data_IF_633878685800
#
_entry.id   IF_633878685800
#
_cell.length_a   1.000
_cell.length_b   1.000
_cell.length_c   1.000
_cell.angle_alpha   90.00
_cell.angle_beta   90.00
_cell.angle_gamma   90.00
#
_symmetry.space_group_name_H-M   'P 1'
#
loop_
_entity.id
_entity.type
_entity.pdbx_description
1 polymer ?
#
# COMPACT_ATOMS: atom_id res chain seq x y z
N UNK A 1 2.05 -6.36 16.05
CA UNK A 1 2.07 -5.15 15.39
C UNK A 1 1.60 -5.55 13.69
N UNK A 2 1.53 -4.67 13.03
CA UNK A 2 1.26 -4.29 12.32
C UNK A 2 2.29 -4.46 11.05
N UNK A 3 2.37 -5.26 10.12
CA UNK A 3 3.78 -5.17 9.32
C UNK A 3 3.43 -4.74 8.21
N UNK A 4 2.64 -4.43 7.82
CA UNK A 4 1.91 -4.19 6.08
C UNK A 4 0.90 -3.14 5.71
N UNK A 5 0.53 -2.27 5.12
CA UNK A 5 -0.57 -2.03 4.58
C UNK A 5 -1.39 -2.63 3.44
N UNK A 6 -2.76 -2.65 3.09
CA UNK A 6 -3.58 -3.17 2.08
C UNK A 6 -4.06 -1.88 1.53
N UNK A 7 -3.83 -1.47 0.58
CA UNK A 7 -3.67 0.12 -0.25
C UNK A 7 -5.27 -0.44 -0.76
N UNK A 8 -6.26 -0.18 -0.55
CA UNK A 8 -7.29 0.36 -1.83
C UNK A 8 -7.48 1.47 -2.86
N UNK A 9 -7.80 1.35 -3.52
CA UNK A 9 -8.12 2.58 -4.18
C UNK A 9 -9.77 2.39 -5.33
N UNK A 10 -10.49 3.38 -5.65
CA UNK A 10 -11.87 3.42 -5.71
C UNK A 10 -11.27 3.53 -7.51
N UNK A 11 -12.54 3.57 -8.06
CA UNK A 11 -12.60 4.10 -9.55
C UNK A 11 -12.27 3.92 -10.38
N UNK A 12 -10.93 3.53 -11.37
CA UNK A 12 -10.25 2.77 -12.10
C UNK A 12 -10.91 1.56 -12.77
N UNK A 13 -11.79 1.04 -12.56
CA UNK A 13 -12.22 0.12 -13.23
C UNK A 13 -13.33 0.73 -14.97
N UNK A 14 -13.47 1.83 -14.70
CA UNK A 14 -14.19 2.34 -15.97
C UNK A 14 -13.67 2.58 -17.42
N UNK A 15 -12.47 2.34 -17.47
CA UNK A 15 -11.23 2.42 -18.73
C UNK A 15 -10.02 1.35 -18.41
N UNK A 16 -10.61 -0.25 -18.42
CA UNK A 16 -9.96 -0.92 -18.87
C UNK A 16 -8.31 -1.20 -19.34
N UNK A 17 -8.16 -0.11 -20.49
CA UNK A 17 -6.86 -0.07 -20.44
C UNK A 17 -6.03 0.74 -20.22
N UNK A 18 -6.20 1.76 -19.54
CA UNK A 18 -5.29 2.38 -18.54
C UNK A 18 -5.43 2.07 -17.13
N UNK A 19 -5.60 0.86 -16.47
CA UNK A 19 -5.78 0.65 -15.23
C UNK A 19 -4.05 0.27 -14.70
N UNK A 20 -3.28 -0.23 -15.41
CA UNK A 20 -1.61 -0.31 -15.32
C UNK A 20 -1.37 0.72 -15.29
N UNK A 21 -1.54 1.81 -16.04
CA UNK A 21 -0.93 3.37 -15.88
C UNK A 21 -1.24 3.90 -14.72
N UNK A 22 -2.46 3.89 -14.12
CA UNK A 22 -2.26 4.63 -12.69
C UNK A 22 -2.24 3.48 -11.80
N UNK A 23 -1.87 2.39 -11.47
CA UNK A 23 -1.11 1.41 -10.75
C UNK A 23 -0.40 2.10 -10.42
N UNK A 24 0.66 1.93 -11.37
CA UNK A 24 2.31 1.81 -11.54
C UNK A 24 2.01 3.86 -11.05
N UNK A 25 1.83 4.82 -11.43
CA UNK A 25 1.99 5.94 -10.89
C UNK A 25 1.13 6.05 -9.70
N UNK A 26 0.25 5.59 -9.07
CA UNK A 26 -0.49 4.91 -7.39
C UNK A 26 0.91 4.51 -7.10
N UNK A 27 1.81 3.31 -7.33
CA UNK A 27 2.54 3.18 -6.80
C UNK A 27 3.85 3.78 -6.65
N UNK A 28 4.32 4.50 -7.45
CA UNK A 28 5.06 5.67 -7.74
C UNK A 28 5.10 6.81 -6.73
N UNK A 29 3.73 7.24 -7.13
CA UNK A 29 3.82 7.90 -5.53
C UNK A 29 4.04 7.76 -4.10
N UNK A 30 3.25 6.13 -3.38
CA UNK A 30 2.94 5.90 -2.70
C UNK A 30 4.83 5.72 -2.07
N UNK A 31 5.96 5.03 -3.12
CA UNK A 31 6.84 5.12 -2.85
C UNK A 31 7.58 6.28 -2.43
N UNK A 32 6.85 7.53 -3.25
CA UNK A 32 7.79 8.72 -2.81
C UNK A 32 7.44 9.56 -1.34
N UNK A 33 6.09 9.12 -1.11
CA UNK A 33 5.50 9.36 0.16
C UNK A 33 6.31 8.83 1.08
N UNK A 34 6.74 8.00 0.79
CA UNK A 34 7.31 6.77 1.98
C UNK A 34 8.86 6.72 1.96
N UNK A 35 9.35 7.74 1.63
CA UNK A 35 10.98 8.38 1.38
C UNK A 35 10.92 9.63 2.83
N UNK A 36 9.64 10.33 3.42
CA UNK A 36 9.54 11.07 4.07
C UNK A 36 9.49 10.15 5.53
N UNK A 37 9.37 9.05 5.52
CA UNK A 37 9.07 8.02 6.87
C UNK A 37 9.71 7.05 7.43
N UNK A 38 10.42 6.95 8.25
CA UNK A 38 11.38 6.09 9.27
C UNK A 38 11.09 5.08 8.35
N UNK A 39 11.70 4.00 8.61
CA UNK A 39 11.99 2.31 8.16
C UNK A 39 11.68 2.45 6.63
N UNK A 40 12.38 1.25 5.80
CA UNK A 40 11.81 0.60 4.53
C UNK A 40 11.04 -0.03 4.17
N UNK A 41 10.36 0.18 3.33
CA UNK A 41 9.11 0.05 3.21
C UNK A 41 9.18 -0.73 1.18
N UNK A 42 8.66 -2.10 0.81
CA UNK A 42 8.44 -2.36 -0.28
C UNK A 42 6.88 -2.30 -0.60
N UNK A 43 6.58 -1.94 -1.75
CA UNK A 43 5.45 -1.85 -2.55
C UNK A 43 5.45 -2.43 -3.28
N UNK A 44 4.50 -3.59 -3.35
CA UNK A 44 4.03 -4.23 -4.68
C UNK A 44 2.38 -3.91 -5.17
N UNK A 45 1.88 -4.30 -6.20
CA UNK A 45 1.12 -4.20 -6.94
C UNK A 45 0.56 -5.82 -7.44
N UNK A 46 -0.65 -5.76 -7.05
CA UNK A 46 -1.62 -7.66 -7.33
C UNK A 46 -2.62 -6.71 -7.62
N UNK A 47 -3.79 -7.85 -9.14
CA UNK A 47 -4.54 -7.50 -9.17
C UNK A 47 -5.33 -6.70 -8.31
N UNK A 48 -5.80 -5.91 -8.94
CA UNK A 48 -7.26 -4.93 -7.83
C UNK A 48 -6.30 -4.21 -6.26
N UNK A 49 -5.62 -4.33 -5.77
CA UNK A 49 -4.78 -4.04 -4.96
C UNK A 49 -3.04 -3.52 -4.77
N UNK A 50 -2.92 -2.75 -3.80
CA UNK A 50 -1.68 -2.24 -3.80
C UNK A 50 -0.97 -2.61 -2.17
N UNK A 51 0.42 -3.65 -2.16
CA UNK A 51 0.45 -3.51 -0.50
C UNK A 51 1.64 -2.95 -0.51
N UNK A 52 2.01 -2.24 0.94
CA UNK A 52 3.08 -1.60 1.25
C UNK A 52 3.36 -2.09 2.55
N UNK A 53 4.54 -3.14 2.64
CA UNK A 53 5.32 -3.73 3.19
C UNK A 53 6.38 -3.11 4.01
N UNK A 54 6.69 -3.53 5.36
CA UNK A 54 7.63 -2.48 6.13
C UNK A 54 8.63 -3.55 6.41
N UNK A 55 9.72 -3.22 5.76
CA UNK A 55 10.82 -4.36 5.92
C UNK A 55 11.77 -4.32 7.48
N UNK A 56 11.42 -3.24 8.29
CA UNK A 56 12.41 -2.83 9.00
C UNK A 56 11.21 -1.95 10.27
N UNK A 57 11.42 -1.74 11.06
CA UNK A 57 10.79 -0.90 12.47
C UNK A 57 10.43 0.35 11.95
N UNK A 58 9.30 1.07 11.63
CA UNK A 58 8.90 2.50 11.34
C UNK A 58 7.76 2.74 12.02
N UNK A 59 7.95 3.88 12.25
CA UNK A 59 6.44 5.07 13.03
C UNK A 59 4.91 5.13 12.09
N UNK A 60 4.15 4.38 12.58
CA UNK A 60 3.00 3.84 12.44
C UNK A 60 1.76 4.92 12.13
N UNK A 61 2.22 5.87 12.52
CA UNK A 61 1.34 7.36 12.66
C UNK A 61 1.83 7.77 11.95
N UNK A 62 2.92 8.01 11.26
CA UNK A 62 3.83 8.83 10.60
C UNK A 62 3.33 8.51 8.92
N UNK A 63 3.97 7.05 8.98
CA UNK A 63 3.43 6.51 7.54
C UNK A 63 2.09 6.59 7.00
N UNK A 64 0.86 6.65 7.47
CA UNK A 64 -0.63 6.22 8.00
C UNK A 64 -0.71 7.83 7.24
N UNK A 65 -0.08 9.18 7.85
CA UNK A 65 -0.18 10.20 7.61
C UNK A 65 0.25 10.76 6.34
N UNK A 66 1.46 10.06 5.94
CA UNK A 66 2.18 10.21 4.90
C UNK A 66 1.25 9.41 3.52
N UNK A 67 0.75 8.40 3.77
CA UNK A 67 0.09 7.74 2.93
C UNK A 67 -1.67 8.42 2.67
N UNK A 68 -1.80 9.28 3.60
CA UNK A 68 -2.74 9.77 3.07
C UNK A 68 -2.96 11.03 2.37
N UNK A 69 -2.02 11.65 2.29
CA UNK A 69 -1.59 12.59 1.26
C UNK A 69 -1.48 12.07 -0.16
N UNK A 70 -1.92 10.92 -0.39
CA UNK A 70 -1.58 10.42 -1.94
C UNK A 70 -2.98 10.20 -2.35
N UNK A 71 -3.28 11.16 -3.36
CA UNK A 71 -4.17 11.17 -3.85
C UNK A 71 -4.51 9.81 -4.49
N UNK A 72 -5.46 9.36 -4.93
CA UNK A 72 -5.92 8.02 -5.40
C UNK A 72 -6.21 6.71 -4.50
N UNK A 73 -5.58 6.88 -3.33
CA UNK A 73 -5.46 6.13 -2.12
C UNK A 73 -7.73 6.39 -1.17
N UNK A 74 -8.34 5.37 -1.30
CA UNK A 74 -9.84 5.54 -1.35
C UNK A 74 -8.74 4.70 0.49
N UNK A 75 -8.57 3.83 0.68
CA UNK A 75 -8.60 3.67 1.93
C UNK A 75 -7.11 2.54 2.24
N UNK A 76 -6.55 2.97 3.64
CA UNK A 76 -5.68 2.56 3.67
C UNK A 76 -6.09 1.52 5.27
N UNK A 77 -5.51 0.24 4.86
CA UNK A 77 -6.16 -0.92 5.98
C UNK A 77 -4.39 -1.47 6.57
N UNK A 78 -4.56 -1.20 8.09
CA UNK A 78 -2.87 -2.41 8.37
C UNK A 78 -3.63 -3.65 8.35
N UNK A 79 -2.63 -4.62 8.01
CA UNK A 79 -2.88 -5.92 8.24
C UNK A 79 -1.55 -6.90 9.07
N UNK A 80 -2.04 -7.50 9.61
CA UNK A 80 -1.54 -8.67 10.39
C UNK A 80 -0.78 -9.51 9.65
N UNK A 81 0.29 -10.46 9.43
CA UNK A 81 0.96 -11.51 8.80
C UNK A 81 0.53 -12.55 10.02
N UNK A 82 -0.37 -13.50 9.48
CA UNK A 82 -0.23 -14.84 10.51
C UNK A 82 0.50 -15.81 9.44
N UNK A 83 0.90 -17.10 10.15
CA UNK A 83 1.52 -18.41 9.60
C UNK A 83 0.02 -18.83 9.03
N UNK A 84 0.44 -19.81 8.46
CA UNK A 84 -0.81 -20.61 7.07
C UNK A 84 -0.45 -21.85 8.31
N UNK A 85 -1.88 -21.60 8.90
CA UNK A 85 -1.99 -23.09 9.31
C UNK A 85 -2.89 -23.75 9.17
N UNK A 86 -2.42 -23.92 7.77
CA UNK A 86 -3.24 -24.64 6.47
C UNK A 86 -4.98 -25.19 7.20
N UNK A 87 -5.12 -26.12 6.33
CA UNK A 87 -6.74 -26.68 6.38
C UNK A 87 -6.55 -28.26 7.18
N UNK A 88 -5.97 -28.46 8.00
CA UNK A 88 -6.64 -29.67 9.05
C UNK A 88 -8.07 -30.05 9.22
#
# INVERSE_FOLDING_TARGET
MYKSFLIKYAEIGVKGKNRYIFEDRLCDQIRYALTRCEGEFEVTKTQGRIYVNALTDFDFDETVDNLKTVFGISAICPVVHVEDEGFE
#
